data_IF_101368943341
#
_entry.id   IF_101368943341
#
_cell.length_a   1.000
_cell.length_b   1.000
_cell.length_c   1.000
_cell.angle_alpha   90.00
_cell.angle_beta   90.00
_cell.angle_gamma   90.00
#
_symmetry.space_group_name_H-M   'P 1'
#
loop_
_entity.id
_entity.type
_entity.pdbx_description
1 polymer ?
#
# COMPACT_ATOMS: atom_id res chain seq x y z
N UNK A 1 28.16 -43.11 28.46
CA UNK A 1 28.83 -42.04 28.13
C UNK A 1 28.74 -41.71 26.11
N UNK A 2 28.85 -42.52 25.62
CA UNK A 2 28.09 -42.48 23.90
C UNK A 2 27.56 -41.35 23.47
N UNK A 3 26.64 -40.82 24.32
CA UNK A 3 25.24 -40.22 23.47
C UNK A 3 25.42 -38.84 23.85
N UNK A 4 26.74 -38.52 24.57
CA UNK A 4 26.92 -36.61 25.14
C UNK A 4 27.67 -36.43 23.35
N UNK A 5 28.62 -37.05 22.98
CA UNK A 5 29.07 -36.25 21.59
C UNK A 5 27.97 -36.56 20.63
N UNK A 6 26.94 -37.15 19.99
CA UNK A 6 25.88 -36.92 19.33
C UNK A 6 25.15 -35.67 19.58
N UNK A 7 24.31 -35.56 20.87
CA UNK A 7 24.10 -34.54 21.13
C UNK A 7 24.55 -32.95 21.42
N UNK A 8 25.43 -32.89 21.52
CA UNK A 8 26.58 -31.48 21.55
C UNK A 8 26.91 -31.25 19.68
N UNK A 9 26.97 -32.24 19.14
CA UNK A 9 26.98 -31.95 17.54
C UNK A 9 25.63 -31.62 17.07
N UNK A 10 24.16 -32.51 17.60
CA UNK A 10 22.89 -31.68 17.02
C UNK A 10 23.09 -30.15 17.00
N UNK A 11 22.99 -30.30 18.69
CA UNK A 11 23.63 -28.30 18.87
C UNK A 11 23.90 -27.79 18.19
N UNK A 12 25.18 -28.20 17.99
CA UNK A 12 25.90 -26.98 16.90
C UNK A 12 25.47 -26.75 15.64
N UNK A 13 24.39 -28.01 15.27
CA UNK A 13 24.16 -28.00 13.96
C UNK A 13 22.77 -26.80 13.49
N UNK A 14 22.31 -26.54 15.29
CA UNK A 14 21.24 -25.79 15.21
C UNK A 14 22.05 -24.28 15.00
N UNK A 15 23.16 -23.84 15.63
CA UNK A 15 23.69 -22.66 15.61
C UNK A 15 24.13 -22.41 14.53
N UNK A 16 23.86 -22.14 13.31
CA UNK A 16 24.20 -22.17 11.82
C UNK A 16 23.39 -21.64 11.42
N UNK A 17 22.04 -21.56 11.46
CA UNK A 17 20.98 -20.63 11.07
C UNK A 17 20.80 -18.94 11.18
N UNK A 18 21.98 -18.04 11.36
CA UNK A 18 21.97 -16.94 11.51
C UNK A 18 21.87 -16.30 9.97
N UNK A 19 20.75 -16.27 9.36
CA UNK A 19 20.43 -15.52 8.13
C UNK A 19 20.41 -14.25 8.13
N UNK A 20 21.90 -14.05 8.12
CA UNK A 20 22.38 -12.04 8.02
C UNK A 20 21.93 -11.76 6.61
N UNK A 21 20.87 -11.21 6.45
CA UNK A 21 20.07 -10.27 5.25
C UNK A 21 21.25 -9.32 5.03
N UNK A 22 21.07 -9.29 3.60
CA UNK A 22 22.13 -8.12 3.33
C UNK A 22 21.86 -7.18 3.58
N UNK A 23 23.72 -6.25 4.50
CA UNK A 23 23.57 -5.40 5.15
C UNK A 23 23.12 -4.24 4.63
N UNK A 24 22.23 -3.43 4.59
CA UNK A 24 21.49 -2.52 3.71
C UNK A 24 22.39 -1.42 4.77
N UNK A 25 23.58 -0.79 4.80
CA UNK A 25 24.10 0.18 5.62
C UNK A 25 23.61 1.65 5.12
N UNK A 26 22.84 1.81 5.58
CA UNK A 26 22.06 3.58 6.22
C UNK A 26 22.80 3.98 6.55
N UNK A 27 24.24 4.05 6.70
CA UNK A 27 25.07 5.12 7.46
C UNK A 27 25.12 6.40 6.56
N UNK A 28 24.37 7.02 6.41
CA UNK A 28 24.45 8.29 5.77
C UNK A 28 25.91 9.02 5.40
N UNK A 29 26.29 8.47 4.27
CA UNK A 29 27.71 9.14 3.86
C UNK A 29 26.85 10.34 3.70
N UNK A 30 27.04 11.64 4.33
CA UNK A 30 26.98 13.13 4.38
C UNK A 30 27.29 13.43 2.82
N UNK A 31 27.13 12.45 1.85
CA UNK A 31 27.30 13.51 0.42
C UNK A 31 26.51 14.81 0.27
N UNK A 32 27.84 15.36 0.64
CA UNK A 32 27.25 16.71 0.10
C UNK A 32 26.79 16.42 -1.26
N UNK A 33 25.19 16.73 -1.22
CA UNK A 33 24.22 16.29 -2.05
C UNK A 33 24.48 17.28 -3.33
N UNK A 34 25.30 17.73 -3.82
CA UNK A 34 25.55 18.64 -5.02
C UNK A 34 23.94 18.94 -6.04
N UNK A 35 23.08 19.41 -5.42
CA UNK A 35 22.22 19.47 -6.63
C UNK A 35 22.70 19.85 -8.10
N UNK A 36 22.98 18.74 -8.97
CA UNK A 36 22.59 18.64 -9.98
C UNK A 36 21.33 19.13 -11.14
N UNK A 37 20.94 20.13 -10.80
CA UNK A 37 20.27 20.52 -12.45
C UNK A 37 21.05 20.34 -13.14
N UNK A 38 20.38 19.67 -14.36
CA UNK A 38 20.41 20.12 -15.50
C UNK A 38 19.46 20.15 -16.72
N UNK A 39 19.51 21.47 -17.60
CA UNK A 39 18.94 21.38 -18.43
C UNK A 39 18.91 20.32 -19.69
N UNK A 40 17.74 19.97 -19.85
CA UNK A 40 17.40 18.90 -20.86
C UNK A 40 17.04 19.57 -22.16
N UNK A 41 18.13 19.83 -23.19
CA UNK A 41 17.91 20.98 -24.58
C UNK A 41 17.09 20.06 -25.82
N UNK A 42 16.34 18.75 -24.97
CA UNK A 42 15.17 17.86 -25.52
C UNK A 42 14.29 18.04 -24.73
N UNK A 43 13.20 18.48 -25.23
CA UNK A 43 11.63 17.88 -24.68
C UNK A 43 11.13 16.96 -24.75
N UNK A 44 10.78 16.36 -23.26
CA UNK A 44 10.62 15.18 -22.84
C UNK A 44 9.27 15.55 -23.26
N UNK A 45 8.79 14.00 -24.80
CA UNK A 45 7.46 13.80 -24.73
C UNK A 45 6.81 14.35 -23.89
N UNK A 46 5.34 14.65 -24.35
CA UNK A 46 4.40 14.30 -23.42
C UNK A 46 4.12 12.81 -23.12
N UNK A 47 3.39 12.89 -22.12
CA UNK A 47 3.50 11.31 -21.56
C UNK A 47 2.35 11.11 -20.57
N UNK A 48 1.07 10.16 -21.27
CA UNK A 48 -0.50 10.45 -20.32
C UNK A 48 0.13 9.22 -18.89
N UNK A 49 0.11 10.20 -18.34
CA UNK A 49 0.05 9.69 -16.85
C UNK A 49 -1.07 8.78 -16.42
N UNK A 50 -0.84 7.78 -15.42
CA UNK A 50 -1.78 6.96 -14.83
C UNK A 50 -2.40 7.55 -13.82
N UNK A 51 -3.63 7.31 -13.42
CA UNK A 51 -4.01 7.13 -12.57
C UNK A 51 -4.17 6.64 -11.63
N UNK A 52 -3.59 6.65 -9.94
CA UNK A 52 -4.22 6.16 -8.54
C UNK A 52 -5.41 5.90 -8.47
N UNK A 53 -6.26 5.51 -8.12
CA UNK A 53 -7.66 5.63 -7.47
C UNK A 53 -7.57 4.68 -5.96
N UNK A 54 -7.67 5.25 -5.17
CA UNK A 54 -7.63 4.62 -3.52
C UNK A 54 -9.11 4.19 -3.26
N UNK A 55 -9.43 3.43 -3.02
CA UNK A 55 -11.19 3.45 -2.82
C UNK A 55 -10.64 2.47 -1.42
N UNK A 56 -11.78 3.71 -0.31
CA UNK A 56 -11.62 3.04 1.07
C UNK A 56 -12.99 2.69 1.00
N UNK A 57 -12.59 0.95 1.89
CA UNK A 57 -13.87 -0.25 1.43
C UNK A 57 -14.32 -0.59 2.86
N UNK A 58 -14.95 -2.05 2.91
CA UNK A 58 -15.29 -2.77 3.55
C UNK A 58 -15.93 -3.38 3.41
N UNK A 59 -16.36 -5.29 3.96
CA UNK A 59 -17.13 -5.79 4.08
C UNK A 59 -18.55 -5.63 4.76
N UNK A 60 -18.44 -4.84 5.19
CA UNK A 60 -19.95 -4.80 5.94
C UNK A 60 -20.53 -3.20 5.61
N UNK A 61 -19.87 -2.71 4.46
CA UNK A 61 -20.44 -1.71 3.86
C UNK A 61 -21.44 -1.57 2.70
N UNK A 62 -22.44 -1.17 3.40
CA UNK A 62 -23.88 -1.31 2.15
C UNK A 62 -23.42 -0.70 1.12
N UNK A 63 -23.03 0.47 1.00
CA UNK A 63 -23.25 1.19 -0.07
C UNK A 63 -21.43 0.90 -0.83
N UNK A 64 -21.03 0.56 -0.27
CA UNK A 64 -19.21 0.16 -0.91
C UNK A 64 -19.58 -0.60 -2.74
N UNK A 65 -20.70 -1.41 -2.59
CA UNK A 65 -21.01 -2.01 -3.99
C UNK A 65 -21.36 -1.00 -5.27
N UNK A 66 -21.74 0.19 -4.72
CA UNK A 66 -22.06 1.18 -5.66
C UNK A 66 -20.65 1.93 -5.86
N UNK A 67 -19.74 2.04 -4.92
CA UNK A 67 -18.82 2.75 -5.27
C UNK A 67 -17.96 1.97 -6.46
N UNK A 68 -18.06 0.49 -6.16
CA UNK A 68 -17.07 -0.63 -6.93
C UNK A 68 -17.68 -0.65 -8.55
N UNK A 69 -19.02 -0.05 -8.48
CA UNK A 69 -19.92 0.06 -9.79
C UNK A 69 -19.17 1.25 -10.73
N UNK A 70 -18.77 1.98 -9.89
CA UNK A 70 -17.85 3.34 -10.30
C UNK A 70 -16.28 3.23 -10.73
N UNK A 71 -15.89 2.30 -10.02
CA UNK A 71 -14.62 1.94 -10.07
C UNK A 71 -14.51 0.93 -11.53
N UNK A 72 -15.37 0.39 -11.85
CA UNK A 72 -15.69 -0.63 -12.54
C UNK A 72 -15.18 -0.30 -14.08
N UNK A 73 -16.45 1.55 -14.01
CA UNK A 73 -16.77 1.96 -14.97
C UNK A 73 -15.69 2.77 -15.30
N UNK A 74 -14.97 3.08 -14.26
CA UNK A 74 -13.72 4.11 -14.57
C UNK A 74 -12.77 2.95 -15.39
N UNK A 75 -12.54 2.18 -14.65
CA UNK A 75 -11.22 1.00 -14.92
C UNK A 75 -11.86 0.54 -16.70
N UNK A 76 -13.10 0.15 -16.90
CA UNK A 76 -13.49 0.28 -18.51
C UNK A 76 -13.12 1.67 -19.19
N UNK A 77 -12.99 2.62 -18.78
CA UNK A 77 -12.98 3.87 -19.66
C UNK A 77 -11.80 3.93 -19.86
N UNK A 78 -10.80 3.96 -18.74
CA UNK A 78 -9.32 4.79 -18.94
C UNK A 78 -8.30 3.33 -19.14
N UNK A 79 -8.75 2.22 -18.62
CA UNK A 79 -7.86 0.78 -19.28
C UNK A 79 -6.62 0.75 -18.39
N UNK A 80 -5.64 0.40 -19.03
CA UNK A 80 -3.97 0.36 -18.57
C UNK A 80 -3.63 1.63 -17.69
N UNK A 81 -4.24 2.46 -17.97
CA UNK A 81 -3.79 4.07 -17.46
C UNK A 81 -4.98 4.08 -15.61
N UNK A 82 -5.98 3.06 -15.27
CA UNK A 82 -6.68 3.20 -14.42
C UNK A 82 -6.22 2.27 -13.35
N UNK A 83 -5.46 2.57 -12.24
CA UNK A 83 -5.00 1.59 -10.94
C UNK A 83 -5.66 2.26 -9.90
N UNK A 84 -6.73 1.00 -9.56
CA UNK A 84 -7.33 0.86 -8.76
C UNK A 84 -6.96 0.12 -7.59
N UNK A 85 -6.94 0.51 -6.33
CA UNK A 85 -6.34 0.09 -5.50
C UNK A 85 -7.48 -0.39 -4.14
N UNK A 86 -8.09 -0.84 -3.53
CA UNK A 86 -9.38 -1.20 -2.52
C UNK A 86 -8.41 -1.17 -1.28
N UNK A 87 -8.77 -0.52 -0.53
CA UNK A 87 -7.97 -0.75 0.81
C UNK A 87 -9.39 -0.84 2.28
N UNK A 88 -9.33 -2.45 2.65
CA UNK A 88 -10.26 -2.38 3.65
C UNK A 88 -9.90 -2.13 4.83
N UNK A 89 -10.33 -0.90 5.33
CA UNK A 89 -9.80 -0.06 6.98
C UNK A 89 -11.04 -0.11 8.09
N UNK A 90 -10.64 -0.18 9.16
CA UNK A 90 -11.45 0.15 10.51
C UNK A 90 -12.41 -1.05 10.67
N UNK A 91 -13.78 -0.84 11.59
CA UNK A 91 -14.82 -1.55 11.97
C UNK A 91 -15.77 -2.08 10.54
N UNK A 92 -15.64 -1.44 9.60
CA UNK A 92 -16.92 -1.91 8.39
C UNK A 92 -15.68 -2.93 7.62
N UNK A 93 -14.51 -3.25 7.64
CA UNK A 93 -13.90 -4.01 6.80
C UNK A 93 -13.49 -5.48 8.03
N UNK A 94 -14.50 -5.37 9.46
CA UNK A 94 -14.46 -6.82 10.04
C UNK A 94 -15.23 -7.51 9.08
N UNK A 95 -14.82 -9.06 9.07
CA UNK A 95 -15.43 -9.96 8.58
C UNK A 95 -16.53 -10.74 8.63
N UNK A 96 -17.72 -11.25 8.03
CA UNK A 96 -18.77 -11.92 9.00
C UNK A 96 -17.94 -13.55 9.13
N UNK A 97 -18.30 -13.37 10.64
CA UNK A 97 -18.62 -15.11 10.85
C UNK A 97 -16.90 -15.95 10.77
N UNK A 98 -16.80 -16.54 9.48
CA UNK A 98 -15.26 -16.91 9.14
C UNK A 98 -15.14 -16.96 7.73
N UNK A 99 -15.43 -15.91 7.16
CA UNK A 99 -15.24 -15.18 5.94
C UNK A 99 -13.14 -14.65 6.41
N UNK A 100 -12.92 -14.85 5.15
CA UNK A 100 -11.81 -14.05 5.06
C UNK A 100 -11.70 -12.67 5.31
N UNK A 101 -10.33 -12.99 6.37
CA UNK A 101 -10.11 -11.46 7.21
C UNK A 101 -9.42 -10.42 6.05
N UNK A 102 -10.07 -9.30 5.59
CA UNK A 102 -8.70 -8.44 3.82
C UNK A 102 -8.69 -7.70 4.93
N UNK A 103 -8.43 -7.50 6.14
CA UNK A 103 -7.94 -6.36 6.87
C UNK A 103 -6.25 -6.60 7.12
N UNK A 104 -5.61 -5.21 7.05
CA UNK A 104 -4.25 -5.16 7.56
C UNK A 104 -3.85 -4.15 8.24
N UNK A 105 -2.69 -4.19 9.02
CA UNK A 105 -2.34 -2.66 9.38
C UNK A 105 -1.93 -1.65 9.09
N UNK A 106 -1.36 -1.91 7.47
CA UNK A 106 -0.67 -1.02 6.80
C UNK A 106 -2.19 -0.38 6.42
N UNK A 107 -3.37 -0.68 5.70
CA UNK A 107 -4.90 -0.17 5.61
C UNK A 107 -5.05 0.67 6.62
N UNK A 108 -5.34 0.53 7.88
CA UNK A 108 -5.44 1.63 8.74
C UNK A 108 -4.44 2.33 9.35
N UNK A 109 -3.10 2.63 8.39
CA UNK A 109 -1.98 3.02 9.12
C UNK A 109 -2.27 4.35 7.99
N UNK A 110 -2.35 3.83 6.11
CA UNK A 110 -2.79 4.57 5.05
C UNK A 110 -3.98 5.59 5.46
N UNK A 111 -4.81 5.05 6.05
CA UNK A 111 -5.94 5.74 6.20
C UNK A 111 -6.16 6.94 7.26
N UNK A 112 -5.45 6.92 7.99
CA UNK A 112 -5.06 7.54 9.28
C UNK A 112 -3.97 8.75 8.68
N UNK A 113 -3.02 8.43 7.37
CA UNK A 113 -2.12 8.98 7.04
C UNK A 113 -2.62 10.18 6.10
N UNK A 114 -3.54 9.90 5.44
CA UNK A 114 -4.17 10.62 4.14
C UNK A 114 -5.51 11.27 4.53
N UNK A 115 -5.62 11.21 5.77
CA UNK A 115 -6.81 12.01 6.51
C UNK A 115 -7.99 11.07 6.94
N UNK A 116 -9.32 11.75 7.27
CA UNK A 116 -9.98 11.13 8.67
C UNK A 116 -11.21 10.03 7.34
N UNK A 117 -11.11 9.41 7.11
CA UNK A 117 -11.90 8.14 5.98
C UNK A 117 -12.98 7.85 6.88
N UNK A 118 -13.65 8.50 7.29
CA UNK A 118 -15.38 8.43 8.45
C UNK A 118 -16.50 7.44 7.58
N UNK A 119 -16.23 8.18 6.31
CA UNK A 119 -17.79 7.58 5.23
C UNK A 119 -16.83 6.56 4.40
N UNK A 120 -17.67 5.62 3.90
CA UNK A 120 -17.38 4.76 2.79
C UNK A 120 -18.63 4.57 2.35
N UNK A 121 -18.17 4.16 0.59
CA UNK A 121 -17.15 4.10 -0.01
C UNK A 121 -16.71 5.62 -0.11
N UNK A 122 -15.08 6.27 -0.06
CA UNK A 122 -14.66 6.94 -0.37
C UNK A 122 -13.17 6.56 -0.89
N UNK A 123 -12.75 7.89 -2.16
CA UNK A 123 -11.36 7.79 -2.46
C UNK A 123 -10.65 8.88 -2.70
N UNK A 124 -9.47 8.31 -2.92
CA UNK A 124 -8.66 9.31 -2.89
C UNK A 124 -7.87 9.16 -4.82
N UNK A 125 -7.91 10.29 -5.18
CA UNK A 125 -7.50 10.15 -6.50
C UNK A 125 -6.06 10.87 -6.66
N UNK A 126 -5.23 10.08 -6.89
CA UNK A 126 -3.23 10.55 -6.92
C UNK A 126 -3.17 11.02 -5.71
N UNK A 127 -3.92 11.41 -4.65
CA UNK A 127 -3.35 11.93 -3.21
C UNK A 127 -3.55 13.66 -3.65
N UNK A 128 -4.30 13.72 -4.86
CA UNK A 128 -4.66 15.63 -4.88
C UNK A 128 -5.35 15.52 -4.35
N UNK A 129 -5.34 17.16 -3.90
CA UNK A 129 -6.44 18.35 -3.58
C UNK A 129 -7.33 18.40 -5.15
N UNK A 130 -8.77 18.08 -4.91
CA UNK A 130 -10.02 17.88 -5.74
C UNK A 130 -10.88 19.15 -4.97
N UNK A 131 -11.50 20.26 -5.51
CA UNK A 131 -12.17 21.10 -4.75
C UNK A 131 -12.13 21.23 -3.52
N UNK A 132 -11.04 21.73 -2.91
CA UNK A 132 -10.42 21.77 -1.67
C UNK A 132 -10.48 20.09 -0.73
N UNK A 133 -10.63 19.43 -1.24
CA UNK A 133 -10.49 18.23 -0.51
C UNK A 133 -9.77 17.26 -1.50
N UNK A 134 -8.73 16.38 -0.34
CA UNK A 134 -8.34 15.20 -0.66
C UNK A 134 -9.53 13.39 -1.26
N UNK A 135 -9.82 13.43 0.15
CA UNK A 135 -10.83 12.84 -0.09
C UNK A 135 -11.93 13.33 -0.79
N UNK A 136 -12.24 12.19 -2.03
CA UNK A 136 -13.75 12.36 -2.95
C UNK A 136 -14.68 11.18 -2.16
N UNK A 137 -15.98 11.59 -1.71
CA UNK A 137 -17.08 10.79 -1.75
C UNK A 137 -18.21 10.29 -2.44
N UNK A 138 -18.31 8.99 -2.67
CA UNK A 138 -19.27 8.84 -3.77
C UNK A 138 -20.96 9.43 -3.48
N UNK A 139 -21.47 9.77 -4.28
CA UNK A 139 -22.66 10.66 -3.90
C UNK A 139 -23.43 9.31 -3.51
#
# INVERSE_FOLDING_TARGET
>A
MKNIGFIVCLLALLSAWEEEGPFINFEEEQATLVDTSYVSTTPIPSVNKNVLFEEFSGVRCSNCPLGNAVTNGLFNSLGDRFVPVTVHSDFLALPYGNDQDLRNSDANSLASSLGPVGVKPSTFVNRKIINGSRLQQSP
#
